data_IF_051873361462
#
_entry.id   IF_051873361462
#
_cell.length_a   1.000
_cell.length_b   1.000
_cell.length_c   1.000
_cell.angle_alpha   90.00
_cell.angle_beta   90.00
_cell.angle_gamma   90.00
#
_symmetry.space_group_name_H-M   'P 1'
#
loop_
_entity.id
_entity.type
_entity.pdbx_description
1 polymer ?
#
# COMPACT_ATOMS: atom_id res chain seq x y z
N UNK A 1 4.06 -17.63 -17.60
CA UNK A 1 3.90 -17.47 -16.18
C UNK A 1 4.97 -16.94 -15.29
N UNK A 2 5.76 -17.69 -14.86
CA UNK A 2 6.64 -17.67 -13.70
C UNK A 2 7.75 -15.87 -13.93
N UNK A 3 7.83 -15.70 -14.83
CA UNK A 3 8.77 -14.49 -15.72
C UNK A 3 8.25 -13.72 -15.47
N UNK A 4 6.82 -13.90 -15.67
CA UNK A 4 5.80 -12.73 -15.31
C UNK A 4 5.95 -12.24 -14.02
N UNK A 5 5.59 -13.31 -13.35
CA UNK A 5 5.32 -12.81 -11.98
C UNK A 5 6.75 -12.16 -11.40
N UNK A 6 8.22 -13.13 -11.70
CA UNK A 6 9.12 -12.14 -11.14
C UNK A 6 9.40 -11.03 -11.79
N UNK A 7 9.04 -10.78 -13.25
CA UNK A 7 8.83 -8.75 -14.02
C UNK A 7 8.47 -8.56 -12.58
N UNK A 8 7.21 -8.72 -12.34
CA UNK A 8 6.64 -7.82 -11.62
C UNK A 8 7.01 -7.92 -9.94
N UNK A 9 7.68 -8.46 -9.35
CA UNK A 9 8.79 -8.55 -8.22
C UNK A 9 10.14 -6.93 -8.26
N UNK A 10 10.43 -7.45 -9.29
CA UNK A 10 11.23 -6.52 -10.02
C UNK A 10 10.95 -4.89 -10.02
N UNK A 11 9.48 -4.68 -9.64
CA UNK A 11 9.08 -3.19 -10.12
C UNK A 11 9.43 -2.64 -9.06
N UNK A 12 9.98 -1.43 -8.58
CA UNK A 12 10.70 -0.11 -7.75
C UNK A 12 10.29 1.09 -8.77
N UNK A 13 9.61 1.87 -7.11
CA UNK A 13 9.22 3.04 -7.25
C UNK A 13 8.47 3.63 -8.64
N UNK A 14 7.08 2.86 -8.98
CA UNK A 14 6.97 2.43 -9.57
C UNK A 14 5.42 3.69 -9.98
N UNK A 15 4.77 4.97 -10.48
CA UNK A 15 3.68 6.10 -10.33
C UNK A 15 2.76 5.18 -10.45
N UNK A 16 1.81 5.37 -9.33
CA UNK A 16 0.26 4.63 -9.96
C UNK A 16 -0.41 5.63 -9.30
N UNK A 17 -1.76 5.51 -9.70
CA UNK A 17 -3.03 6.72 -9.63
C UNK A 17 -2.96 6.41 -7.98
N UNK A 18 -3.02 5.82 -7.18
CA UNK A 18 -2.99 5.30 -5.26
C UNK A 18 -1.15 6.05 -5.07
N UNK A 19 -0.29 7.40 -5.89
CA UNK A 19 0.74 7.36 -5.25
C UNK A 19 1.81 5.59 -5.69
N UNK A 20 3.23 6.06 -5.45
CA UNK A 20 4.08 4.99 -5.55
C UNK A 20 3.97 3.84 -5.18
N UNK A 21 4.68 3.09 -6.00
CA UNK A 21 4.80 1.78 -5.74
C UNK A 21 6.33 1.43 -5.31
N UNK A 22 6.44 1.16 -4.16
CA UNK A 22 7.59 0.74 -3.72
C UNK A 22 8.48 -0.27 -3.86
N UNK A 23 7.86 -1.48 -3.97
CA UNK A 23 7.36 -2.56 -4.50
C UNK A 23 7.29 -3.53 -3.81
N UNK A 24 6.71 -4.92 -3.81
CA UNK A 24 5.96 -6.09 -3.59
C UNK A 24 7.21 -7.02 -2.34
N UNK A 25 6.58 -7.39 -1.63
CA UNK A 25 7.52 -8.10 -0.43
C UNK A 25 7.04 -9.34 -0.96
N UNK A 26 7.56 -10.45 -0.30
CA UNK A 26 7.85 -11.97 -0.68
C UNK A 26 6.22 -12.38 -1.03
N UNK A 27 5.27 -11.90 -0.10
CA UNK A 27 4.22 -12.38 -0.46
C UNK A 27 2.94 -12.00 -1.49
N UNK A 28 4.03 -11.23 -2.22
CA UNK A 28 3.04 -10.06 -3.31
C UNK A 28 2.51 -9.31 -2.94
N UNK A 29 2.45 -8.20 -1.84
CA UNK A 29 1.70 -7.36 -1.15
C UNK A 29 2.47 -6.02 -1.57
N UNK A 30 1.60 -4.86 -1.66
CA UNK A 30 2.40 -3.51 -1.43
C UNK A 30 1.78 -2.96 -0.27
N UNK A 31 3.25 -2.50 0.11
CA UNK A 31 2.78 -1.89 1.65
C UNK A 31 2.36 0.15 1.26
N UNK A 32 1.39 0.18 1.81
CA UNK A 32 0.29 1.85 1.77
C UNK A 32 0.26 2.28 3.02
N UNK A 33 0.07 3.60 3.20
CA UNK A 33 -0.18 4.50 4.14
C UNK A 33 -1.67 4.36 4.11
N UNK A 34 -2.06 3.91 5.62
CA UNK A 34 -3.35 3.80 6.02
C UNK A 34 -4.29 5.00 5.83
N UNK A 35 -4.94 5.53 5.23
CA UNK A 35 -6.45 6.35 5.94
C UNK A 35 -7.29 6.26 6.74
N UNK A 36 -7.23 7.71 7.51
CA UNK A 36 -7.92 7.40 8.51
C UNK A 36 -9.65 8.35 7.96
N UNK A 37 -10.86 7.67 8.07
CA UNK A 37 -11.82 8.55 7.41
C UNK A 37 -12.60 8.81 8.78
N UNK A 38 -13.37 9.62 8.95
CA UNK A 38 -14.11 10.03 9.89
C UNK A 38 -15.99 10.11 8.91
N UNK A 39 -16.86 9.49 9.86
CA UNK A 39 -18.59 9.43 9.57
C UNK A 39 -19.17 10.61 10.08
N UNK A 40 -19.59 11.96 8.72
CA UNK A 40 -20.48 12.59 9.72
C UNK A 40 -21.55 13.11 8.29
N UNK A 41 -23.10 13.15 9.47
CA UNK A 41 -23.84 13.32 8.70
C UNK A 41 -24.07 12.07 7.51
N UNK A 42 -23.38 10.86 7.87
CA UNK A 42 -23.68 9.60 6.80
C UNK A 42 -22.70 9.60 5.36
N UNK A 43 -21.76 10.47 5.26
CA UNK A 43 -20.41 10.80 4.50
C UNK A 43 -19.54 11.02 5.13
N UNK A 44 -18.28 10.36 4.40
CA UNK A 44 -17.01 10.03 4.48
C UNK A 44 -16.41 11.27 4.22
N UNK A 45 -15.59 11.75 5.62
CA UNK A 45 -14.21 12.90 5.04
C UNK A 45 -13.24 12.21 5.10
N UNK A 46 -11.94 12.69 4.63
CA UNK A 46 -10.41 12.85 5.09
C UNK A 46 -10.43 12.96 6.67
N UNK A 47 -9.86 12.51 7.41
CA UNK A 47 -9.71 12.76 8.79
C UNK A 47 -7.76 12.97 9.00
N UNK A 48 -6.88 11.89 8.69
CA UNK A 48 -5.96 12.13 8.94
C UNK A 48 -5.03 10.56 8.16
N UNK A 49 -3.45 10.17 7.90
CA UNK A 49 -3.29 9.33 7.84
C UNK A 49 -2.11 8.58 8.50
N UNK A 50 -2.30 7.51 8.59
CA UNK A 50 -0.73 6.77 9.22
C UNK A 50 0.10 6.17 8.04
N UNK A 51 1.35 6.97 8.56
CA UNK A 51 2.65 6.88 7.69
C UNK A 51 4.08 6.01 8.16
N UNK A 52 3.32 6.32 9.34
CA UNK A 52 4.57 5.05 10.20
C UNK A 52 4.84 3.76 9.79
N UNK A 53 5.70 3.68 9.20
CA UNK A 53 5.69 1.99 8.27
C UNK A 53 5.97 1.16 9.44
N UNK A 54 6.16 1.30 10.65
CA UNK A 54 6.13 0.22 11.53
C UNK A 54 5.01 0.07 12.03
N UNK A 55 3.96 0.65 11.84
CA UNK A 55 2.52 0.46 12.18
C UNK A 55 1.84 -0.23 11.03
N UNK A 56 2.54 0.35 9.72
CA UNK A 56 1.80 -0.25 8.70
C UNK A 56 2.52 -1.81 7.63
N UNK A 57 2.92 -1.80 8.88
CA UNK A 57 4.18 -3.17 8.40
C UNK A 57 3.13 -4.39 7.87
N UNK A 58 3.48 -5.13 6.89
CA UNK A 58 2.61 -6.19 6.69
C UNK A 58 2.90 -7.26 7.70
N UNK A 59 1.91 -8.11 8.32
CA UNK A 59 1.99 -8.91 9.25
C UNK A 59 2.65 -9.68 8.83
N UNK A 60 3.75 -10.11 9.91
CA UNK A 60 5.33 -11.23 9.81
C UNK A 60 4.64 -12.52 10.35
N UNK A 61 4.51 -13.17 9.45
CA UNK A 61 4.22 -14.75 9.30
C UNK A 61 5.39 -15.53 10.10
#
# INVERSE_FOLDING_TARGET
PQEIKEGIYKVKDFPAVTGIIKGYNELGEVTKTVQVQKVVNGEFHYFSEITDPEIVAPPTL
#
